data_IF_552521392324
#
_entry.id   IF_552521392324
#
_cell.length_a   1.000
_cell.length_b   1.000
_cell.length_c   1.000
_cell.angle_alpha   90.00
_cell.angle_beta   90.00
_cell.angle_gamma   90.00
#
_symmetry.space_group_name_H-M   'P 1'
#
loop_
_entity.id
_entity.type
_entity.pdbx_description
1 polymer ?
#
# COMPACT_ATOMS: atom_id res chain seq x y z
N UNK A 1 -4.02 8.08 26.31
CA UNK A 1 -4.90 6.69 25.77
C UNK A 1 -6.11 6.71 24.98
N UNK A 2 -6.68 8.12 25.06
CA UNK A 2 -8.04 8.07 24.31
C UNK A 2 -7.30 8.86 22.74
N UNK A 3 -6.53 9.48 23.10
CA UNK A 3 -5.98 10.27 21.58
C UNK A 3 -5.45 8.91 20.41
N UNK A 4 -4.65 8.36 21.09
CA UNK A 4 -4.20 7.65 20.77
C UNK A 4 -4.97 6.45 20.05
N UNK A 5 -6.11 5.75 20.47
CA UNK A 5 -7.18 4.87 20.34
C UNK A 5 -7.71 5.68 18.87
N UNK A 6 -8.54 7.22 18.95
CA UNK A 6 -8.65 7.98 17.93
C UNK A 6 -8.06 7.70 16.59
N UNK A 7 -6.80 7.56 16.81
CA UNK A 7 -5.71 7.11 15.31
C UNK A 7 -6.11 5.93 15.07
N UNK A 8 -6.47 5.05 15.30
CA UNK A 8 -6.72 3.75 14.99
C UNK A 8 -8.05 3.55 14.47
N UNK A 9 -9.09 4.59 14.42
CA UNK A 9 -10.20 4.69 14.22
C UNK A 9 -10.36 5.13 12.45
N UNK A 10 -9.40 5.23 12.28
CA UNK A 10 -8.71 5.88 10.94
C UNK A 10 -8.05 4.87 9.65
N UNK A 11 -7.54 4.08 10.68
CA UNK A 11 -6.66 3.06 10.18
C UNK A 11 -7.44 2.09 9.66
N UNK A 12 -7.24 1.54 8.47
CA UNK A 12 -7.59 0.58 7.82
C UNK A 12 -6.57 -0.75 7.01
N UNK A 13 -7.20 -2.10 7.56
CA UNK A 13 -6.37 -3.10 7.93
C UNK A 13 -7.04 -4.13 7.38
N UNK A 14 -6.08 -4.89 6.61
CA UNK A 14 -6.70 -6.24 5.60
C UNK A 14 -5.49 -7.43 6.41
N UNK A 15 -6.12 -8.69 6.90
CA UNK A 15 -5.81 -9.35 8.15
C UNK A 15 -5.26 -10.85 6.98
N UNK A 16 -4.48 -11.18 6.28
CA UNK A 16 -4.30 -12.64 5.34
C UNK A 16 -3.74 -13.73 6.31
N UNK A 17 -4.51 -14.55 6.88
CA UNK A 17 -4.38 -15.67 7.69
C UNK A 17 -5.75 -16.66 7.12
N UNK A 18 -5.34 -18.26 6.80
CA UNK A 18 -5.59 -18.83 6.29
C UNK A 18 -6.37 -20.02 7.47
N UNK A 19 -6.07 -19.89 8.74
CA UNK A 19 -6.74 -20.43 9.95
C UNK A 19 -8.19 -19.18 9.68
N UNK A 20 -9.43 -19.73 9.81
CA UNK A 20 -10.52 -19.15 9.94
C UNK A 20 -10.80 -18.32 11.32
N UNK A 21 -10.64 -19.51 12.31
CA UNK A 21 -10.78 -19.08 13.75
C UNK A 21 -9.79 -17.65 14.43
N UNK A 22 -8.68 -18.23 13.63
CA UNK A 22 -7.42 -17.02 13.90
C UNK A 22 -7.47 -16.11 13.13
N UNK A 23 -7.93 -15.83 12.33
CA UNK A 23 -8.30 -14.63 11.71
C UNK A 23 -9.83 -14.02 11.72
N UNK A 24 -10.77 -14.73 12.16
CA UNK A 24 -12.14 -14.26 13.23
C UNK A 24 -11.43 -13.76 14.09
N UNK A 25 -11.12 -14.06 15.24
CA UNK A 25 -10.36 -13.29 16.57
C UNK A 25 -9.69 -12.19 16.40
N UNK A 26 -8.59 -12.23 15.30
CA UNK A 26 -8.00 -11.07 15.35
C UNK A 26 -8.83 -9.86 14.33
N UNK A 27 -9.71 -10.03 13.58
CA UNK A 27 -10.31 -9.40 12.91
C UNK A 27 -11.30 -8.64 14.40
N UNK A 28 -11.91 -9.58 14.81
CA UNK A 28 -13.23 -9.31 15.90
C UNK A 28 -12.66 -8.61 16.96
N UNK A 29 -11.17 -8.63 17.12
CA UNK A 29 -10.33 -8.19 18.40
C UNK A 29 -10.21 -6.98 18.15
N UNK A 30 -9.58 -6.34 16.93
CA UNK A 30 -9.38 -5.00 16.25
C UNK A 30 -10.59 -3.94 15.61
N UNK A 31 -11.82 -4.83 15.13
CA UNK A 31 -12.42 -4.06 14.82
C UNK A 31 -13.62 -3.46 15.29
N UNK A 32 -13.13 -3.29 16.86
CA UNK A 32 -13.99 -2.11 17.76
C UNK A 32 -12.72 -0.60 17.48
N UNK A 33 -11.87 -1.03 17.48
CA UNK A 33 -10.86 0.23 17.40
C UNK A 33 -10.04 0.91 16.28
N UNK A 34 -10.50 0.01 14.96
CA UNK A 34 -10.05 0.37 13.91
C UNK A 34 -11.15 0.93 13.34
N UNK A 35 -10.68 2.08 11.76
CA UNK A 35 -11.69 2.22 10.60
C UNK A 35 -11.85 1.57 9.96
N UNK A 36 -11.42 0.26 9.69
CA UNK A 36 -11.66 -1.17 8.88
C UNK A 36 -10.83 -2.05 9.16
N UNK A 37 -11.33 -3.19 8.81
CA UNK A 37 -10.90 -4.49 9.45
C UNK A 37 -11.32 -5.53 8.47
N UNK A 38 -11.06 -5.90 7.60
CA UNK A 38 -11.17 -7.13 6.54
C UNK A 38 -9.92 -8.58 6.60
N UNK A 39 -10.68 -9.21 6.31
CA UNK A 39 -9.79 -10.25 6.26
C UNK A 39 -9.68 -10.93 5.04
N UNK A 40 -8.68 -12.06 4.79
CA UNK A 40 -8.26 -12.91 3.65
C UNK A 40 -7.93 -14.14 4.09
N UNK A 41 -8.63 -14.85 3.39
CA UNK A 41 -8.32 -16.68 3.93
C UNK A 41 -6.90 -17.32 2.60
N UNK A 42 -6.16 -16.15 2.08
CA UNK A 42 -4.98 -16.67 1.42
C UNK A 42 -4.46 -15.59 0.64
N UNK A 43 -2.93 -15.48 0.48
CA UNK A 43 -2.37 -14.53 0.10
C UNK A 43 -2.82 -13.57 -1.28
N UNK A 44 -4.02 -14.70 -2.08
CA UNK A 44 -4.34 -14.26 -3.91
C UNK A 44 -5.35 -13.53 -3.36
N UNK A 45 -6.33 -13.94 -2.06
CA UNK A 45 -7.39 -13.31 -1.91
C UNK A 45 -6.81 -11.59 -1.39
N UNK A 46 -6.27 -12.22 -0.42
CA UNK A 46 -5.42 -10.82 -0.07
C UNK A 46 -5.05 -9.48 -0.79
N UNK A 47 -3.92 -10.08 -1.62
CA UNK A 47 -3.85 -9.81 -3.18
C UNK A 47 -4.96 -8.58 -3.93
N UNK A 48 -5.80 -9.53 -4.27
CA UNK A 48 -7.05 -9.24 -5.13
C UNK A 48 -7.74 -7.81 -4.61
N UNK A 49 -8.25 -7.80 -2.35
CA UNK A 49 -8.61 -7.17 -1.71
C UNK A 49 -8.10 -6.17 -1.64
N UNK A 50 -6.45 -5.98 -1.90
CA UNK A 50 -5.96 -4.78 -1.67
C UNK A 50 -6.10 -4.08 -2.90
N UNK A 51 -5.39 -4.40 -4.04
CA UNK A 51 -5.79 -3.86 -5.79
C UNK A 51 -7.22 -3.28 -5.64
N UNK A 52 -7.99 -3.80 -5.19
CA UNK A 52 -9.45 -2.81 -4.94
C UNK A 52 -9.39 -2.00 -4.20
N UNK A 53 -8.74 -1.37 -2.57
CA UNK A 53 -8.95 -0.22 -2.07
C UNK A 53 -8.31 0.06 -1.49
N UNK A 54 -7.02 -0.69 -1.60
CA UNK A 54 -5.79 -0.80 -0.66
C UNK A 54 -6.00 -0.20 1.00
N UNK A 55 -4.76 -0.55 1.48
CA UNK A 55 -4.74 -0.62 3.22
C UNK A 55 -3.77 -0.04 3.61
N UNK A 56 -4.13 0.35 5.24
CA UNK A 56 -2.89 1.33 5.74
C UNK A 56 -1.72 0.91 6.22
N UNK A 57 -2.01 -0.75 6.98
CA UNK A 57 -1.75 -1.56 7.09
C UNK A 57 -2.27 -2.99 6.86
N UNK A 58 -0.79 -4.02 6.23
CA UNK A 58 -0.97 -5.60 5.77
C UNK A 58 -1.04 -6.39 7.20
N UNK A 59 -1.47 -7.34 7.42
CA UNK A 59 -0.99 -8.06 8.44
C UNK A 59 -1.37 -9.82 7.83
N UNK A 60 0.01 -10.70 8.12
CA UNK A 60 -0.44 -11.90 7.30
C UNK A 60 0.24 -12.77 7.87
N UNK A 61 0.21 -13.71 7.85
CA UNK A 61 0.42 -15.26 7.67
C UNK A 61 1.51 -15.15 7.01
N UNK A 62 2.78 -16.27 6.97
CA UNK A 62 3.77 -16.34 6.28
C UNK A 62 3.22 -17.93 5.27
N UNK A 63 2.69 -19.14 6.24
CA UNK A 63 2.36 -20.18 5.62
C UNK A 63 0.86 -20.34 4.99
N UNK A 64 0.93 -19.44 3.99
CA UNK A 64 -0.84 -19.84 3.98
C UNK A 64 -0.91 -20.66 1.98
N UNK A 65 -2.00 -21.10 1.76
CA UNK A 65 -1.77 -21.81 0.55
C UNK A 65 -2.48 -20.82 -0.86
N UNK A 66 -2.18 -21.69 -1.95
CA UNK A 66 -2.46 -20.85 -2.90
C UNK A 66 -1.11 -19.60 -3.42
N UNK A 67 -1.30 -18.57 -2.37
CA UNK A 67 -0.06 -17.41 -2.69
C UNK A 67 0.32 -17.53 -0.46
N UNK A 68 2.00 -17.67 -0.65
CA UNK A 68 2.18 -17.50 0.55
C UNK A 68 2.42 -15.95 1.29
N UNK A 69 2.50 -15.59 2.52
CA UNK A 69 2.79 -14.33 2.71
C UNK A 69 3.63 -13.42 2.19
N UNK A 70 4.88 -13.79 1.87
CA UNK A 70 6.09 -13.43 1.42
C UNK A 70 5.89 -12.94 0.36
N UNK A 71 5.31 -13.82 -1.00
CA UNK A 71 4.75 -13.69 -2.12
C UNK A 71 3.80 -12.67 -2.31
N UNK A 72 2.50 -12.79 -1.47
CA UNK A 72 1.80 -11.81 -1.27
C UNK A 72 2.70 -9.88 -0.89
N UNK A 73 3.22 -9.94 -0.17
CA UNK A 73 3.66 -8.83 0.27
C UNK A 73 5.02 -8.16 -1.04
N UNK A 74 5.55 -9.12 -1.37
CA UNK A 74 6.39 -8.49 -2.65
C UNK A 74 5.35 -7.87 -3.79
N UNK A 75 4.33 -8.77 -4.04
CA UNK A 75 3.10 -8.25 -4.94
C UNK A 75 2.87 -7.38 -4.84
N UNK A 76 2.57 -6.60 -3.33
CA UNK A 76 2.17 -5.64 -2.78
C UNK A 76 2.63 -4.29 -2.91
N UNK A 77 4.08 -5.00 -3.01
CA UNK A 77 5.31 -3.76 -2.31
C UNK A 77 5.52 -3.21 -4.38
N UNK A 78 5.19 -3.98 -5.44
CA UNK A 78 5.38 -3.40 -6.51
C UNK A 78 4.28 -2.44 -6.55
N UNK A 79 3.26 -2.81 -6.15
CA UNK A 79 2.04 -1.55 -6.07
C UNK A 79 2.54 -0.28 -5.45
N UNK A 80 2.75 -0.71 -4.18
CA UNK A 80 2.96 0.22 -3.20
C UNK A 80 4.27 0.21 -2.32
N UNK A 81 5.45 0.60 -2.86
CA UNK A 81 6.70 0.42 -2.15
C UNK A 81 7.44 0.28 -0.32
N UNK A 82 6.37 1.38 -0.10
CA UNK A 82 5.91 1.83 1.33
C UNK A 82 4.87 1.15 2.13
N UNK A 83 4.19 -0.14 1.40
CA UNK A 83 3.29 -0.35 2.64
C UNK A 83 3.81 -1.08 3.89
N UNK A 84 2.71 -0.92 4.81
CA UNK A 84 3.58 -1.52 6.33
C UNK A 84 2.81 -2.73 6.41
N UNK A 85 3.57 -3.90 6.71
CA UNK A 85 3.38 -4.84 7.13
C UNK A 85 3.90 -5.70 8.40
N UNK A 86 3.26 -6.02 8.95
CA UNK A 86 3.10 -6.78 9.99
C UNK A 86 2.96 -8.66 9.54
N UNK A 87 4.07 -9.10 9.78
CA UNK A 87 4.27 -10.30 9.72
C UNK A 87 4.00 -11.27 10.89
N UNK A 88 2.88 -12.38 10.71
CA UNK A 88 2.80 -13.75 11.90
C UNK A 88 3.35 -14.94 11.45
N UNK A 89 4.16 -15.99 12.54
CA UNK A 89 4.20 -16.90 11.99
C UNK A 89 3.92 -17.85 13.64
N UNK A 90 3.75 -19.19 13.56
CA UNK A 90 3.60 -20.11 14.19
C UNK A 90 4.82 -20.70 14.56
N UNK A 91 6.17 -20.42 13.52
CA UNK A 91 7.30 -20.83 13.34
C UNK A 91 8.55 -20.17 13.97
N UNK A 92 9.40 -20.54 15.22
CA UNK A 92 10.46 -19.67 15.42
C UNK A 92 11.60 -20.42 15.09
N UNK A 93 11.50 -19.87 12.80
CA UNK A 93 13.02 -20.03 12.96
C UNK A 93 13.81 -18.43 12.89
N UNK A 94 14.96 -18.02 13.34
CA UNK A 94 15.49 -17.20 12.45
C UNK A 94 15.48 -16.57 11.28
N UNK A 95 15.66 -17.92 10.16
CA UNK A 95 15.45 -17.85 9.32
C UNK A 95 14.00 -17.02 8.08
N UNK A 96 13.17 -17.19 9.17
CA UNK A 96 11.71 -17.05 8.65
C UNK A 96 11.99 -15.21 9.07
N UNK A 97 12.62 -14.88 10.50
CA UNK A 97 12.58 -13.56 10.58
C UNK A 97 13.61 -12.75 10.12
N UNK A 98 14.48 -13.34 9.58
CA UNK A 98 15.41 -12.49 8.62
C UNK A 98 14.72 -12.19 7.50
N UNK A 99 14.56 -13.25 6.74
CA UNK A 99 13.49 -13.26 5.55
C UNK A 99 12.46 -12.62 5.55
N UNK A 100 11.85 -12.28 6.67
CA UNK A 100 10.62 -11.39 6.83
C UNK A 100 11.45 -9.63 6.38
N UNK A 101 12.15 -9.31 7.35
CA UNK A 101 12.91 -8.17 7.24
C UNK A 101 13.53 -8.03 5.99
N UNK A 102 13.97 -8.71 5.43
CA UNK A 102 15.01 -8.88 3.89
C UNK A 102 13.23 -8.67 3.27
N UNK A 103 12.63 -8.94 3.35
CA UNK A 103 11.58 -8.99 2.38
C UNK A 103 10.86 -7.25 2.41
N UNK A 104 11.24 -6.77 4.06
CA UNK A 104 10.88 -5.21 4.40
C UNK A 104 9.42 -5.46 5.27
N UNK A 105 9.16 -6.36 6.42
CA UNK A 105 7.84 -6.23 6.70
C UNK A 105 8.49 -5.15 7.95
N UNK A 106 7.72 -5.01 8.32
CA UNK A 106 7.88 -3.39 9.43
C UNK A 106 7.59 -4.31 10.47
N UNK A 107 6.78 -4.91 10.68
CA UNK A 107 7.28 -5.72 12.18
C UNK A 107 6.76 -7.14 12.09
N UNK A 108 7.48 -8.16 12.88
CA UNK A 108 7.27 -9.47 13.38
C UNK A 108 6.40 -9.85 14.28
N UNK A 109 5.53 -10.76 14.40
CA UNK A 109 4.95 -11.14 15.69
C UNK A 109 4.82 -12.83 15.81
N UNK A 110 5.49 -13.28 16.67
CA UNK A 110 5.31 -15.02 17.19
C UNK A 110 3.60 -14.92 17.42
N UNK A 111 3.21 -16.25 17.03
CA UNK A 111 1.62 -16.44 17.37
C UNK A 111 1.94 -17.36 18.67
N UNK A 112 1.19 -17.38 19.67
CA UNK A 112 -0.17 -16.55 19.33
C UNK A 112 -0.14 -14.96 19.85
N UNK A 113 -1.03 -14.35 19.10
CA UNK A 113 -0.99 -13.10 19.50
C UNK A 113 -1.83 -12.83 20.39
N UNK A 114 -1.45 -12.18 21.10
CA UNK A 114 -2.21 -11.12 22.27
C UNK A 114 -2.88 -9.43 21.31
N UNK A 115 -3.90 -9.42 21.51
CA UNK A 115 -5.14 -8.42 20.83
C UNK A 115 -4.24 -6.88 21.48
N UNK A 116 -3.95 -7.11 23.22
CA UNK A 116 -3.42 -5.62 23.58
C UNK A 116 -2.30 -5.38 22.96
N UNK A 117 -1.43 -6.33 22.94
CA UNK A 117 0.20 -6.24 22.43
C UNK A 117 0.08 -5.73 20.58
N UNK A 118 -0.83 -6.27 19.99
CA UNK A 118 -0.86 -5.81 18.38
C UNK A 118 -1.72 -4.90 18.57
N UNK A 119 -2.72 -4.25 19.15
CA UNK A 119 -3.10 -2.57 19.24
C UNK A 119 -2.20 -1.42 19.75
N UNK A 120 -1.22 -1.98 20.45
CA UNK A 120 -0.50 -1.14 21.21
C UNK A 120 0.93 -0.61 19.82
N UNK A 121 1.15 -2.51 19.22
CA UNK A 121 1.78 -1.66 17.56
C UNK A 121 1.44 -0.99 16.86
N UNK A 122 0.15 -1.21 16.34
CA UNK A 122 -0.75 -0.60 14.99
C UNK A 122 -0.54 0.42 15.75
N UNK A 123 -0.72 1.12 17.37
CA UNK A 123 -0.97 2.61 17.55
C UNK A 123 0.96 3.20 17.10
N UNK A 124 1.82 2.69 17.80
CA UNK A 124 2.75 3.12 17.44
C UNK A 124 3.06 2.90 15.93
N UNK A 125 2.64 2.51 15.23
CA UNK A 125 2.73 2.59 13.73
C UNK A 125 2.21 3.33 13.21
N UNK A 126 1.38 3.55 13.41
CA UNK A 126 0.08 4.81 13.63
C UNK A 126 0.24 6.58 13.91
N UNK A 127 1.51 6.52 14.90
CA UNK A 127 2.13 7.64 15.01
C UNK A 127 3.17 8.16 14.35
N UNK A 128 4.06 7.14 13.66
CA UNK A 128 5.08 7.47 12.65
C UNK A 128 4.59 9.11 11.84
N UNK A 129 4.98 9.92 12.34
CA UNK A 129 4.69 11.43 11.72
C UNK A 129 5.98 11.42 10.62
N UNK A 130 5.89 10.65 9.25
CA UNK A 130 6.78 10.81 8.34
C UNK A 130 6.07 12.11 7.54
N UNK A 131 6.27 13.29 7.85
CA UNK A 131 5.96 14.47 7.30
C UNK A 131 6.61 14.89 6.31
N UNK A 132 7.60 14.16 5.48
CA UNK A 132 8.80 14.13 4.06
C UNK A 132 7.47 14.28 3.24
N UNK A 133 7.25 15.35 2.66
CA UNK A 133 7.03 16.22 1.45
C UNK A 133 8.01 15.68 0.79
N UNK A 134 7.75 14.86 -0.79
CA UNK A 134 8.45 15.19 -1.66
C UNK A 134 7.62 16.08 -2.61
N UNK A 135 8.29 17.01 -2.79
CA UNK A 135 8.00 18.44 -4.23
C UNK A 135 8.28 17.89 -5.21
N UNK A 136 7.13 18.08 -6.09
CA UNK A 136 6.88 17.55 -7.67
C UNK A 136 7.01 18.76 -8.00
N UNK A 137 6.39 19.94 -8.16
CA UNK A 137 6.88 21.24 -8.44
C UNK A 137 6.55 22.67 -7.54
N UNK A 138 6.54 23.42 -7.96
CA UNK A 138 6.16 24.58 -6.81
C UNK A 138 5.12 24.86 -6.18
N UNK A 139 4.23 24.53 -7.03
CA UNK A 139 2.83 24.19 -6.63
C UNK A 139 2.45 22.79 -5.62
N UNK A 140 2.65 21.84 -6.27
CA UNK A 140 2.35 20.02 -5.91
C UNK A 140 3.87 19.57 -5.05
N UNK A 141 3.59 19.12 -3.98
CA UNK A 141 3.81 18.09 -2.86
C UNK A 141 3.28 16.75 -2.63
N UNK A 142 3.72 16.11 -2.53
CA UNK A 142 3.02 14.47 -1.76
C UNK A 142 4.01 14.01 -0.78
N UNK A 143 3.24 13.03 -0.24
CA UNK A 143 3.49 12.11 1.09
C UNK A 143 3.60 11.10 0.45
N UNK A 144 4.64 10.37 0.06
CA UNK A 144 4.27 9.17 -0.59
C UNK A 144 3.97 7.91 0.76
N UNK A 145 4.38 8.16 2.10
CA UNK A 145 3.28 6.99 3.07
C UNK A 145 2.05 7.08 3.24
N UNK A 146 1.95 8.31 2.89
CA UNK A 146 0.18 8.59 3.02
C UNK A 146 -0.19 8.53 1.80
N UNK A 147 0.10 8.29 0.71
CA UNK A 147 -0.72 8.66 -0.60
C UNK A 147 -1.61 9.96 -0.76
N UNK A 148 -0.80 10.82 -0.33
CA UNK A 148 -1.68 12.25 0.23
C UNK A 148 -1.09 13.49 -1.17
N UNK A 149 -1.83 14.11 -1.81
CA UNK A 149 -1.39 15.13 -2.53
C UNK A 149 -1.84 16.31 -2.09
N UNK A 150 -0.69 17.25 -2.15
CA UNK A 150 -1.02 18.73 -2.08
C UNK A 150 -0.85 19.62 -2.86
N UNK A 151 -1.33 20.49 -3.28
CA UNK A 151 -1.39 21.64 -4.05
C UNK A 151 -1.75 22.92 -3.41
N UNK A 152 -1.25 24.02 -3.28
CA UNK A 152 -0.77 25.13 -2.85
C UNK A 152 -0.74 24.98 -1.42
N UNK A 153 -0.84 23.87 -0.71
CA UNK A 153 -0.75 23.84 0.82
C UNK A 153 -2.47 22.78 1.26
N UNK A 154 -3.13 22.80 -0.03
CA UNK A 154 -4.72 21.91 0.70
C UNK A 154 -4.40 20.70 -0.09
N UNK A 155 -4.95 19.61 -0.11
CA UNK A 155 -4.95 18.17 -0.12
C UNK A 155 -5.93 18.16 -1.08
N UNK A 156 -5.77 17.86 -2.36
CA UNK A 156 -5.86 17.42 -3.57
C UNK A 156 -6.34 15.78 -3.78
N UNK A 157 -7.67 15.75 -4.44
CA UNK A 157 -8.03 14.40 -4.55
C UNK A 157 -8.12 13.97 -6.10
N UNK A 158 -7.94 12.91 -6.74
CA UNK A 158 -7.53 12.19 -8.25
C UNK A 158 -9.17 11.79 -8.26
N UNK A 159 -9.77 11.67 -9.20
CA UNK A 159 -10.44 10.08 -9.37
C UNK A 159 -9.53 9.13 -9.43
N UNK A 160 -10.84 7.82 -9.46
CA UNK A 160 -10.08 6.71 -8.56
C UNK A 160 -8.80 6.01 -9.79
N UNK A 161 -9.16 6.11 -11.54
CA UNK A 161 -7.93 5.46 -12.26
C UNK A 161 -7.09 6.68 -12.40
N UNK A 162 -6.96 8.04 -12.57
CA UNK A 162 -6.06 8.97 -12.55
C UNK A 162 -5.09 8.25 -11.00
N UNK A 163 -5.49 8.59 -9.70
CA UNK A 163 -5.16 8.08 -8.13
C UNK A 163 -4.12 7.05 -8.61
N UNK A 164 -4.71 5.90 -8.76
CA UNK A 164 -3.81 4.85 -9.40
C UNK A 164 -2.86 4.73 -10.40
N UNK A 165 -2.71 5.55 -11.12
CA UNK A 165 -1.71 5.92 -12.37
C UNK A 165 -0.82 6.97 -11.98
N UNK A 166 -1.54 8.20 -10.87
CA UNK A 166 -0.19 9.20 -10.45
C UNK A 166 0.19 8.21 -9.84
N UNK A 167 -0.13 7.53 -8.85
CA UNK A 167 1.02 7.02 -7.44
C UNK A 167 1.61 5.95 -8.25
N UNK A 168 1.82 5.09 -9.25
CA UNK A 168 2.55 4.35 -9.87
C UNK A 168 3.57 5.14 -10.74
N UNK A 169 3.01 5.95 -11.15
CA UNK A 169 4.27 7.03 -11.12
C UNK A 169 4.80 7.91 -10.02
N UNK A 170 4.27 8.10 -8.99
CA UNK A 170 4.79 8.87 -7.90
C UNK A 170 5.55 7.53 -6.89
N UNK A 171 5.87 6.38 -7.05
CA UNK A 171 6.64 5.39 -6.61
C UNK A 171 7.27 5.08 -7.64
N UNK A 172 7.24 5.73 -8.91
CA UNK A 172 8.89 5.60 -9.76
C UNK A 172 9.37 7.20 -10.11
N UNK A 173 9.49 7.88 -9.33
CA UNK A 173 9.79 9.34 -9.57
C UNK A 173 11.40 9.42 -10.62
N UNK A 174 11.17 9.71 -11.46
CA UNK A 174 12.54 10.43 -12.23
C UNK A 174 12.89 8.95 -13.03
N UNK A 175 11.92 7.89 -13.06
CA UNK A 175 12.21 6.36 -13.77
C UNK A 175 11.30 5.65 -14.66
N UNK A 176 11.65 5.04 -15.59
CA UNK A 176 10.44 4.65 -16.59
C UNK A 176 9.45 3.61 -15.85
N UNK A 177 8.16 4.47 -16.00
CA UNK A 177 6.80 3.80 -16.15
C UNK A 177 6.20 3.58 -17.39
N UNK A 178 6.60 2.11 -17.70
CA UNK A 178 6.09 1.34 -19.17
C UNK A 178 4.43 1.57 -19.41
N UNK A 179 3.88 1.06 -20.31
CA UNK A 179 2.45 0.94 -20.63
C UNK A 179 2.33 -0.19 -20.39
N UNK A 180 3.29 -1.45 -20.17
CA UNK A 180 2.81 -2.58 -19.77
C UNK A 180 2.49 -2.53 -18.23
N UNK A 181 3.60 -1.79 -17.74
CA UNK A 181 3.58 -1.40 -16.04
C UNK A 181 2.15 -0.60 -15.77
N UNK A 182 1.61 -0.08 -16.41
CA UNK A 182 0.32 0.56 -16.14
C UNK A 182 -1.00 -0.50 -16.33
N UNK A 183 -0.47 -1.00 -17.08
CA UNK A 183 -1.80 -2.23 -17.69
C UNK A 183 -1.88 -3.35 -16.90
N UNK A 184 -0.72 -3.76 -16.17
CA UNK A 184 -0.29 -5.09 -14.81
C UNK A 184 -0.74 -4.14 -13.93
N UNK A 185 -0.19 -3.67 -12.99
CA UNK A 185 -0.67 -2.93 -11.81
C UNK A 185 -2.13 -1.64 -11.72
N UNK A 186 -2.14 -1.10 -13.22
CA UNK A 186 -3.79 -0.23 -12.58
C UNK A 186 -5.22 -1.32 -13.58
N UNK A 187 -4.90 -2.17 -14.29
CA UNK A 187 -5.87 -2.37 -15.61
C UNK A 187 -5.85 -3.54 -14.96
N UNK A 188 -5.47 -4.64 -13.88
CA UNK A 188 -5.54 -6.38 -13.70
C UNK A 188 -4.82 -6.84 -14.97
N UNK A 189 -3.74 -6.33 -15.77
CA UNK A 189 -3.41 -7.05 -17.11
C UNK A 189 -4.42 -6.78 -17.92
N UNK A 190 -5.93 -6.10 -17.96
CA UNK A 190 -6.19 -5.99 -18.94
C UNK A 190 -6.01 -5.23 -20.03
N UNK A 191 -5.73 -5.48 -21.03
CA UNK A 191 -5.40 -4.66 -22.35
C UNK A 191 -5.84 -3.12 -22.79
N UNK A 192 -5.41 -2.12 -22.51
CA UNK A 192 -5.94 -0.90 -22.58
C UNK A 192 -5.25 0.30 -23.76
N UNK A 193 -6.14 0.60 -24.79
CA UNK A 193 -5.61 1.73 -26.04
C UNK A 193 -4.71 3.13 -24.88
N UNK A 194 -3.11 2.39 -25.66
CA UNK A 194 -2.16 3.51 -25.52
C UNK A 194 -2.85 4.81 -25.89
N UNK A 195 -3.65 5.57 -26.19
CA UNK A 195 -4.40 6.65 -26.42
C UNK A 195 -5.62 6.91 -25.46
N UNK A 196 -5.61 5.83 -24.29
CA UNK A 196 -6.44 5.96 -23.35
C UNK A 196 -5.86 6.58 -21.84
N UNK A 197 -4.64 5.89 -21.75
CA UNK A 197 -3.33 5.71 -21.15
C UNK A 197 -2.64 7.46 -21.06
N UNK A 198 -2.68 7.97 -22.55
CA UNK A 198 -2.48 8.89 -22.79
C UNK A 198 -2.93 9.91 -22.05
N UNK A 199 -4.56 10.10 -22.15
CA UNK A 199 -5.39 11.08 -22.14
C UNK A 199 -5.48 11.35 -20.52
N UNK A 200 -5.23 9.66 -19.55
CA UNK A 200 -4.98 9.82 -17.79
C UNK A 200 -3.77 11.04 -18.14
N UNK A 201 -3.40 10.84 -18.36
CA UNK A 201 -1.42 11.30 -18.31
C UNK A 201 -1.76 12.95 -18.43
N UNK A 202 -2.36 13.18 -19.81
CA UNK A 202 -2.33 14.45 -19.75
C UNK A 202 -3.35 15.22 -19.03
N UNK A 203 -4.51 14.67 -18.68
CA UNK A 203 -5.07 15.17 -18.02
C UNK A 203 -4.58 15.16 -16.46
N UNK A 204 -3.51 14.19 -16.19
CA UNK A 204 -2.73 14.67 -14.47
C UNK A 204 -1.83 16.15 -15.03
N UNK A 205 -1.10 15.50 -16.12
CA UNK A 205 -0.26 16.97 -16.24
C UNK A 205 -0.52 18.26 -16.12
N UNK A 206 -2.36 18.45 -16.84
CA UNK A 206 -2.65 19.78 -16.24
C UNK A 206 -3.30 20.07 -15.25
N UNK A 207 -3.67 19.46 -14.19
CA UNK A 207 -4.33 19.20 -12.84
C UNK A 207 -3.57 19.58 -12.19
N UNK A 208 -2.36 18.71 -11.95
CA UNK A 208 -1.19 18.94 -10.95
C UNK A 208 -0.01 20.13 -11.52
N UNK A 209 -0.13 20.39 -12.57
CA UNK A 209 1.00 20.78 -12.90
C UNK A 209 2.58 20.39 -13.10
N UNK A 210 2.00 19.12 -13.11
CA UNK A 210 3.80 18.45 -12.84
C UNK A 210 4.59 18.16 -14.12
N UNK A 211 5.49 17.57 -14.53
CA UNK A 211 6.70 17.73 -15.69
C UNK A 211 6.71 15.98 -16.06
N UNK A 212 5.57 15.06 -17.03
CA UNK A 212 5.97 14.18 -17.53
C UNK A 212 6.75 14.23 -18.90
N UNK A 213 7.87 13.42 -19.06
CA UNK A 213 8.60 12.88 -20.03
C UNK A 213 7.97 12.47 -20.93
N UNK A 214 7.82 12.22 -22.17
CA UNK A 214 7.35 11.24 -22.75
C UNK A 214 8.59 10.56 -23.38
N UNK A 215 8.74 8.74 -23.38
CA UNK A 215 9.71 7.86 -23.60
C UNK A 215 8.70 7.21 -24.84
N UNK A 216 9.51 7.56 -25.79
CA UNK A 216 9.35 7.72 -27.63
C UNK A 216 8.20 5.95 -27.62
N UNK A 217 7.01 5.31 -27.76
CA UNK A 217 6.36 4.24 -27.30
C UNK A 217 6.41 3.32 -26.45
N UNK A 218 6.89 3.06 -24.91
CA UNK A 218 7.38 3.02 -24.24
C UNK A 218 6.31 3.74 -22.89
N UNK A 219 6.56 4.59 -22.48
CA UNK A 219 5.60 4.81 -21.10
C UNK A 219 6.20 6.42 -21.05
N UNK A 220 6.16 6.55 -19.62
CA UNK A 220 6.66 8.13 -19.37
C UNK A 220 7.17 8.16 -18.12
N UNK A 221 7.76 9.18 -17.96
CA UNK A 221 8.96 9.53 -16.73
C UNK A 221 8.14 11.00 -15.85
N UNK A 222 7.57 10.66 -14.21
CA UNK A 222 7.41 11.83 -13.97
C UNK A 222 8.56 12.23 -13.78
N UNK A 223 8.57 13.38 -13.98
CA UNK A 223 10.12 14.31 -13.24
C UNK A 223 9.80 15.08 -12.38
N UNK A 224 10.80 14.98 -11.82
CA UNK A 224 11.02 15.84 -10.15
C UNK A 224 12.21 16.97 -10.48
N UNK A 225 12.21 18.30 -9.46
CA UNK A 225 13.89 18.91 -9.27
C UNK A 225 14.84 18.30 -8.52
#
# INVERSE_FOLDING_TARGET
MQEALEILKKVSILVAEDDEMARELIITGLKPYCGQVIGAKDGQDGLEKFKKQGFDIVMSDIHMPVLNGFEMMNEIKKLKPHQKFIVFTSYDSDENLIKSYEQGATLFLKKPIDIKDLRSMLISLSFERDEKLVRLSDEVSINLKREKIYKNGSELYLSFLQNKIFWLFAYNLNKPVTYEMIEEFVYDSTEVSKAAIQNVVLRLKRELGVKFKNISESGYILVVP
#
